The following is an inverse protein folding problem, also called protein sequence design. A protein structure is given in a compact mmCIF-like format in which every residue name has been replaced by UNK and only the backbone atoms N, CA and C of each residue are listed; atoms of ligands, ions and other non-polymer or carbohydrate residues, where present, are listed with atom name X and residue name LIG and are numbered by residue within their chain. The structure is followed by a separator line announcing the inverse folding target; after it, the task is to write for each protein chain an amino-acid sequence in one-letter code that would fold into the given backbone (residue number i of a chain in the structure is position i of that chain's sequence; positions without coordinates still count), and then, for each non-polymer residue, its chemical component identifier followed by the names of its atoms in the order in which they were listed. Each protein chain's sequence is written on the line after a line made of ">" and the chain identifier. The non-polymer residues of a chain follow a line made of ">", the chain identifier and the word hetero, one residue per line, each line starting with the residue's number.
data_IF_423818761298
#
_entry.id   IF_423818761298
#
_cell.length_a   1.000
_cell.length_b   1.000
_cell.length_c   1.000
_cell.angle_alpha   90.00
_cell.angle_beta   90.00
_cell.angle_gamma   90.00
#
_symmetry.space_group_name_H-M   'P 1'
#
loop_
_entity.id
_entity.type
_entity.pdbx_description
1 polymer ?
#
# COMPACT_ATOMS: atom_id res chain seq x y z
N UNK A 1 -30.69 -4.02 -4.58
CA UNK A 1 -30.30 -4.59 -4.76
C UNK A 1 -28.56 -4.30 -4.31
N UNK A 2 -27.87 -4.16 -3.13
CA UNK A 2 -26.78 -3.53 -3.43
C UNK A 2 -25.92 -5.04 -4.00
N UNK A 3 -25.33 -4.43 -4.68
CA UNK A 3 -23.96 -5.12 -5.76
C UNK A 3 -22.72 -5.11 -5.00
N UNK A 4 -22.71 -6.58 -4.38
CA UNK A 4 -21.30 -7.08 -3.35
C UNK A 4 -20.43 -6.92 -4.92
N UNK A 5 -19.13 -6.43 -4.40
CA UNK A 5 -17.73 -6.23 -4.68
C UNK A 5 -17.62 -7.78 -5.42
N UNK A 6 -17.33 -8.25 -6.75
CA UNK A 6 -17.03 -9.80 -7.22
C UNK A 6 -15.75 -9.19 -8.46
N UNK A 7 -14.70 -9.94 -8.49
CA UNK A 7 -14.59 -10.46 -9.76
C UNK A 7 -14.72 -11.63 -10.71
N UNK A 8 -15.06 -11.09 -11.75
CA UNK A 8 -15.77 -12.27 -12.67
C UNK A 8 -14.58 -13.12 -13.33
N UNK A 9 -14.60 -14.24 -14.52
CA UNK A 9 -13.70 -15.20 -14.29
C UNK A 9 -12.82 -14.24 -15.31
N UNK A 10 -13.04 -13.28 -16.57
CA UNK A 10 -12.20 -12.36 -17.03
C UNK A 10 -11.36 -11.89 -16.15
N UNK A 11 -12.03 -10.63 -15.40
CA UNK A 11 -11.19 -9.76 -14.44
C UNK A 11 -9.80 -10.76 -13.89
N UNK A 12 -10.30 -12.05 -13.28
CA UNK A 12 -9.32 -12.94 -12.99
C UNK A 12 -7.90 -13.54 -13.90
N UNK A 13 -8.49 -13.47 -14.93
CA UNK A 13 -8.25 -14.40 -16.31
C UNK A 13 -6.92 -12.46 -16.13
N UNK A 14 -7.61 -12.03 -16.64
CA UNK A 14 -6.74 -10.53 -16.94
C UNK A 14 -5.57 -10.44 -15.97
N UNK A 15 -5.44 -10.13 -14.73
CA UNK A 15 -5.21 -9.69 -13.53
C UNK A 15 -4.02 -10.96 -13.20
N UNK A 16 -4.78 -11.93 -13.80
CA UNK A 16 -3.14 -13.53 -13.49
C UNK A 16 -2.21 -13.32 -14.41
N UNK A 17 -2.19 -12.52 -15.87
CA UNK A 17 -1.03 -12.08 -16.84
C UNK A 17 0.08 -11.34 -15.69
N UNK A 18 -0.51 -10.87 -14.68
CA UNK A 18 0.42 -9.68 -13.73
C UNK A 18 -0.19 -8.19 -14.30
N UNK A 19 -1.37 -8.29 -15.33
CA UNK A 19 -2.02 -7.02 -16.00
C UNK A 19 -3.49 -6.99 -14.88
N UNK A 20 -4.04 -6.61 -15.53
CA UNK A 20 -5.56 -6.52 -15.32
C UNK A 20 -6.40 -5.02 -15.82
N UNK A 21 -5.86 -4.12 -16.27
CA UNK A 21 -6.59 -2.68 -16.76
C UNK A 21 -6.67 -2.06 -15.66
N UNK A 22 -7.06 -0.75 -16.15
CA UNK A 22 -7.41 0.45 -15.03
C UNK A 22 -8.36 -0.17 -14.38
N UNK A 23 -9.73 -0.89 -15.29
CA UNK A 23 -10.92 -0.49 -14.82
C UNK A 23 -11.34 -1.38 -13.53
N UNK A 24 -10.53 -3.05 -13.90
CA UNK A 24 -10.42 -4.01 -12.48
C UNK A 24 -9.32 -3.39 -11.67
N UNK A 25 -8.09 -2.48 -11.92
CA UNK A 25 -7.58 -1.94 -10.58
C UNK A 25 -8.59 -0.90 -9.56
N UNK A 26 -9.43 -0.15 -10.78
CA UNK A 26 -10.81 0.96 -9.67
C UNK A 26 -11.66 0.09 -9.50
N UNK A 27 -12.30 -1.22 -9.96
CA UNK A 27 -12.66 -2.01 -8.85
C UNK A 27 -12.43 -2.46 -7.87
N UNK A 28 -11.04 -3.29 -7.65
CA UNK A 28 -10.38 -2.95 -6.59
C UNK A 28 -10.16 -2.25 -5.52
N UNK A 29 -9.92 -1.16 -6.04
CA UNK A 29 -9.73 0.11 -5.19
C UNK A 29 -11.32 0.52 -4.33
N UNK A 30 -12.51 0.48 -5.26
CA UNK A 30 -13.37 0.88 -5.09
C UNK A 30 -14.28 -0.43 -3.71
N UNK A 31 -13.49 -1.79 -3.65
CA UNK A 31 -13.89 -2.55 -2.65
C UNK A 31 -13.36 -2.29 -1.64
N UNK A 32 -12.33 -1.47 -1.09
CA UNK A 32 -11.30 -0.97 -0.27
C UNK A 32 -12.40 -0.17 0.33
N UNK A 33 -13.03 1.01 -0.32
CA UNK A 33 -14.03 1.44 0.78
C UNK A 33 -15.01 0.90 1.24
N UNK A 34 -15.65 -0.26 0.36
CA UNK A 34 -16.55 -0.97 1.19
C UNK A 34 -16.01 -1.47 2.93
N UNK A 35 -14.75 -2.28 2.08
CA UNK A 35 -13.98 -3.06 3.34
C UNK A 35 -13.93 -2.37 4.37
N UNK A 36 -13.49 -0.92 4.55
CA UNK A 36 -13.12 0.32 5.30
C UNK A 36 -14.77 0.50 6.21
N UNK A 37 -15.61 0.45 5.55
CA UNK A 37 -16.98 0.76 5.96
C UNK A 37 -17.37 -0.15 6.94
N UNK A 38 -16.98 -1.56 6.56
CA UNK A 38 -17.44 -2.87 7.48
C UNK A 38 -16.18 -2.81 8.72
N UNK A 39 -15.24 -2.22 8.62
CA UNK A 39 -14.37 -2.16 9.85
C UNK A 39 -14.43 -0.85 10.48
N UNK A 40 -14.62 -0.04 9.81
CA UNK A 40 -15.90 1.07 10.78
C UNK A 40 -16.61 0.62 11.63
N UNK A 41 -17.62 0.09 10.70
CA UNK A 41 -18.97 -0.13 11.61
C UNK A 41 -18.46 -1.45 12.87
N UNK A 42 -17.47 -1.92 12.88
CA UNK A 42 -16.86 -3.09 13.75
C UNK A 42 -16.33 -2.01 14.87
N UNK A 43 -15.42 -1.25 14.33
CA UNK A 43 -15.14 0.05 15.52
C UNK A 43 -16.15 0.45 16.22
N UNK A 44 -17.03 1.38 15.90
CA UNK A 44 -18.08 1.61 16.17
C UNK A 44 -19.12 0.94 17.24
N UNK A 45 -19.50 -0.02 16.52
CA UNK A 45 -20.07 -1.55 17.41
C UNK A 45 -19.22 -1.58 18.70
N UNK A 46 -17.93 -1.76 18.54
CA UNK A 46 -17.36 -2.35 19.85
C UNK A 46 -16.75 -1.03 20.63
N UNK A 47 -16.71 0.06 20.62
CA UNK A 47 -16.58 1.38 20.94
C UNK A 47 -15.95 1.21 22.79
N UNK A 48 -15.11 1.36 23.16
CA UNK A 48 -14.82 1.16 24.50
C UNK A 48 -14.65 2.66 25.05
N UNK A 49 -14.30 3.95 24.75
CA UNK A 49 -14.39 5.24 24.97
C UNK A 49 -15.36 5.73 24.69
N UNK A 50 -15.48 7.26 25.18
CA UNK A 50 -17.10 7.89 25.45
C UNK A 50 -17.94 8.06 24.36
N UNK A 51 -19.00 7.54 24.07
CA UNK A 51 -19.75 7.42 23.36
C UNK A 51 -20.24 8.99 22.89
N UNK A 52 -19.93 9.86 22.85
CA UNK A 52 -20.32 10.97 22.61
C UNK A 52 -18.98 11.37 21.37
N UNK A 53 -18.15 10.96 21.60
CA UNK A 53 -16.59 11.40 20.64
C UNK A 53 -17.11 10.60 19.35
N UNK A 54 -17.48 9.10 19.47
CA UNK A 54 -17.93 8.17 18.83
C UNK A 54 -19.41 9.09 17.67
N UNK A 55 -20.28 9.50 18.28
CA UNK A 55 -21.46 9.89 17.55
C UNK A 55 -21.56 11.00 17.03
N UNK A 56 -20.39 12.01 17.35
CA UNK A 56 -20.03 13.10 16.94
C UNK A 56 -18.93 13.24 15.66
N UNK A 57 -18.40 12.05 15.67
CA UNK A 57 -17.49 11.47 14.28
C UNK A 57 -18.34 11.12 13.29
N UNK A 58 -19.21 9.81 13.82
CA UNK A 58 -20.45 9.59 13.01
C UNK A 58 -21.03 10.75 12.25
N UNK A 59 -22.14 11.50 12.97
CA UNK A 59 -22.36 12.66 12.57
C UNK A 59 -22.03 13.83 11.80
N UNK A 60 -20.87 13.82 11.84
CA UNK A 60 -19.85 14.54 11.05
C UNK A 60 -19.70 14.00 9.88
N UNK A 61 -19.29 12.68 9.69
CA UNK A 61 -19.26 11.87 8.44
C UNK A 61 -20.34 11.57 7.46
N UNK A 62 -21.41 11.43 8.36
CA UNK A 62 -22.42 11.28 7.65
C UNK A 62 -22.93 12.32 6.71
N UNK A 63 -22.92 13.89 7.71
CA UNK A 63 -23.26 15.21 7.12
C UNK A 63 -22.25 15.31 5.97
N UNK A 64 -20.77 15.22 5.98
CA UNK A 64 -20.04 14.90 4.67
C UNK A 64 -20.28 14.55 3.82
N UNK A 65 -21.02 13.05 4.10
CA UNK A 65 -21.03 12.30 2.78
C UNK A 65 -22.68 12.88 2.02
N UNK A 66 -23.83 13.83 2.86
CA UNK A 66 -24.58 14.06 2.19
C UNK A 66 -24.47 15.26 1.24
N UNK A 67 -23.00 16.29 2.38
CA UNK A 67 -22.43 17.73 1.37
C UNK A 67 -21.78 17.31 0.21
N UNK A 68 -20.59 16.57 0.37
CA UNK A 68 -19.53 16.33 -0.52
C UNK A 68 -19.60 14.59 -0.98
N UNK A 69 -20.14 13.90 -1.51
CA UNK A 69 -20.20 12.28 -1.36
C UNK A 69 -18.42 12.17 -1.92
N UNK A 70 -18.10 12.60 -2.47
CA UNK A 70 -16.54 12.47 -2.83
C UNK A 70 -15.47 12.66 -2.60
N UNK A 71 -15.26 13.63 -1.10
CA UNK A 71 -15.31 14.15 -0.30
C UNK A 71 -14.91 12.72 0.60
N UNK A 72 -15.90 12.47 1.03
CA UNK A 72 -16.29 11.61 1.99
C UNK A 72 -15.74 9.87 1.77
N UNK A 73 -15.82 9.80 0.00
CA UNK A 73 -15.56 8.55 -0.61
C UNK A 73 -13.79 8.22 -0.95
N UNK A 74 -13.05 9.78 -1.06
CA UNK A 74 -11.83 9.76 -1.56
C UNK A 74 -11.13 9.38 0.23
N UNK A 75 -11.48 10.05 1.19
CA UNK A 75 -11.00 9.88 2.79
C UNK A 75 -10.97 8.60 3.18
N UNK A 76 -12.18 8.06 3.29
CA UNK A 76 -12.70 6.67 3.50
C UNK A 76 -12.05 5.71 2.92
N UNK A 77 -12.38 5.86 1.10
CA UNK A 77 -10.84 4.81 0.41
C UNK A 77 -9.73 5.16 0.61
N UNK A 78 -9.00 6.05 1.56
CA UNK A 78 -8.00 6.33 1.86
C UNK A 78 -7.24 5.14 2.57
N UNK A 79 -5.90 4.91 1.83
CA UNK A 79 -5.07 3.19 2.24
C UNK A 79 -5.10 3.76 3.58
N UNK A 80 -4.43 4.90 3.86
CA UNK A 80 -4.09 5.28 5.54
C UNK A 80 -5.74 4.97 6.49
N UNK A 81 -6.16 5.20 6.06
CA UNK A 81 -7.92 4.94 7.11
C UNK A 81 -8.24 3.23 6.73
N UNK A 82 -8.14 2.75 5.70
CA UNK A 82 -7.93 1.43 5.46
C UNK A 82 -6.67 0.41 6.77
N UNK A 83 -5.66 1.31 6.83
CA UNK A 83 -5.04 0.67 7.47
C UNK A 83 -4.78 0.90 9.06
N UNK A 84 -5.31 1.89 9.43
CA UNK A 84 -5.89 2.75 10.43
C UNK A 84 -6.92 1.54 11.20
N UNK A 85 -8.21 1.28 10.22
CA UNK A 85 -9.05 0.48 10.49
C UNK A 85 -9.23 -0.93 10.79
N UNK A 86 -8.47 -1.64 9.88
CA UNK A 86 -7.75 -2.82 10.39
C UNK A 86 -7.02 -2.89 11.70
N UNK A 87 -5.97 -2.39 12.15
CA UNK A 87 -5.03 -2.45 13.04
C UNK A 87 -6.01 -2.22 14.00
N UNK A 88 -6.88 -1.05 14.28
CA UNK A 88 -7.70 -0.53 15.29
C UNK A 88 -8.60 -2.14 15.53
N UNK A 89 -9.76 -2.60 14.65
CA UNK A 89 -9.74 -3.67 14.33
C UNK A 89 -9.35 -5.03 15.37
N UNK A 90 -8.05 -5.20 14.53
CA UNK A 90 -7.34 -6.10 15.68
C UNK A 90 -6.94 -5.96 16.91
N UNK A 91 -6.49 -4.36 17.54
CA UNK A 91 -6.74 -4.07 18.25
C UNK A 91 -7.60 -3.87 19.68
N UNK A 92 -8.78 -4.14 18.92
CA UNK A 92 -9.84 -4.22 19.70
C UNK A 92 -10.11 -5.55 19.92
N UNK A 93 -10.26 -6.11 18.90
CA UNK A 93 -10.20 -8.02 19.51
C UNK A 93 -9.27 -8.66 20.29
N UNK A 94 -7.62 -8.50 20.51
CA UNK A 94 -6.59 -8.73 21.56
C UNK A 94 -7.26 -7.36 22.96
N UNK A 95 -8.01 -6.49 22.88
CA UNK A 95 -8.00 -5.53 24.38
C UNK A 95 -6.86 -4.53 24.85
N UNK A 96 -6.38 -4.52 23.08
CA UNK A 96 -4.68 -3.90 23.42
C UNK A 96 -5.12 -2.07 22.59
N UNK A 97 -6.49 -1.91 22.59
CA UNK A 97 -6.81 -0.41 21.46
C UNK A 97 -6.30 0.73 22.47
N UNK A 98 -6.19 1.72 21.56
CA UNK A 98 -5.48 2.59 22.74
C UNK A 98 -6.40 3.93 22.45
N UNK A 99 -6.14 5.20 23.41
CA UNK A 99 -7.28 6.43 22.85
C UNK A 99 -6.75 7.02 21.69
N UNK A 100 -5.45 7.18 21.49
CA UNK A 100 -5.13 7.92 20.00
C UNK A 100 -5.93 6.69 18.89
N UNK A 101 -6.25 5.46 18.63
CA UNK A 101 -6.92 4.40 18.02
C UNK A 101 -8.49 5.36 18.03
N UNK A 102 -8.82 5.95 18.77
CA UNK A 102 -10.36 6.26 19.09
C UNK A 102 -10.25 7.47 18.78
N UNK A 103 -9.17 8.20 18.82
CA UNK A 103 -9.14 9.77 18.40
C UNK A 103 -9.17 9.92 16.83
N UNK A 104 -8.62 8.59 15.76
CA UNK A 104 -8.87 8.96 14.09
C UNK A 104 -9.89 8.97 13.79
N UNK A 105 -11.01 8.50 14.13
CA UNK A 105 -12.40 8.84 13.33
C UNK A 105 -12.54 10.36 14.13
N UNK A 106 -12.33 10.62 15.01
CA UNK A 106 -12.98 12.31 15.23
C UNK A 106 -11.85 13.45 14.26
N UNK A 107 -11.02 13.36 14.27
CA UNK A 107 -9.65 13.84 13.03
C UNK A 107 -10.16 13.78 11.67
N UNK A 108 -10.43 12.25 11.34
CA UNK A 108 -11.10 12.22 9.77
C UNK A 108 -12.15 12.79 9.43
N UNK A 109 -13.45 12.35 10.61
CA UNK A 109 -14.73 13.46 10.49
C UNK A 109 -14.11 14.96 10.14
N UNK A 110 -13.54 15.44 11.13
CA UNK A 110 -13.05 16.72 10.97
C UNK A 110 -13.00 17.41 9.59
N UNK A 111 -11.46 16.62 9.24
CA UNK A 111 -11.13 17.06 7.66
C UNK A 111 -11.88 16.50 6.79
N UNK A 112 -13.31 15.84 7.05
CA UNK A 112 -13.95 15.27 5.94
C UNK A 112 -15.14 16.79 5.97
N UNK A 113 -15.62 17.21 7.43
CA UNK A 113 -16.44 18.01 7.38
C UNK A 113 -15.84 19.58 7.04
N UNK A 114 -14.71 19.86 7.06
CA UNK A 114 -13.67 20.99 6.45
C UNK A 114 -13.57 20.95 5.17
N UNK A 115 -13.36 20.05 4.50
CA UNK A 115 -13.47 19.82 3.24
C UNK A 115 -14.72 19.62 2.54
N UNK A 116 -16.05 19.60 3.17
CA UNK A 116 -17.09 19.21 2.77
C UNK A 116 -17.94 20.91 2.95
N UNK A 117 -17.34 22.03 3.67
CA UNK A 117 -17.96 22.73 4.45
C UNK A 117 -19.34 22.50 5.34
N UNK A 118 -19.12 21.66 6.49
CA UNK A 118 -19.80 21.06 7.29
C UNK A 118 -19.61 21.87 8.66
N UNK A 119 -20.21 22.15 9.20
CA UNK A 119 -20.15 22.85 10.30
C UNK A 119 -19.54 21.58 11.90
N UNK A 120 -18.53 21.27 12.57
CA UNK A 120 -18.71 19.88 13.47
C UNK A 120 -17.72 20.75 14.59
N UNK A 121 -18.07 19.33 15.80
CA UNK A 121 -17.49 19.49 16.83
C UNK A 121 -16.54 18.07 16.99
N UNK A 122 -15.98 17.77 16.81
CA UNK A 122 -15.26 16.56 16.97
C UNK A 122 -13.82 16.49 17.83
N UNK A 123 -13.24 14.87 18.20
CA UNK A 123 -12.38 14.81 19.19
C UNK A 123 -11.32 14.30 18.24
N UNK A 124 -9.48 14.37 18.08
CA UNK A 124 -8.99 13.64 17.70
C UNK A 124 -8.10 13.56 19.05
N UNK A 125 -6.87 13.38 18.66
CA UNK A 125 -5.95 12.65 20.08
C UNK A 125 -4.72 13.13 19.66
N UNK A 126 -3.74 13.96 20.54
CA UNK A 126 -2.41 14.73 20.41
C UNK A 126 -1.87 13.18 20.80
N UNK A 127 -0.62 12.98 19.73
CA UNK A 127 0.80 12.05 20.17
C UNK A 127 2.02 12.58 19.82
N UNK A 128 2.62 13.09 21.12
CA UNK A 128 3.76 13.98 21.08
C UNK A 128 3.67 15.81 20.91
N UNK A 129 2.18 15.80 20.93
CA UNK A 129 2.04 17.34 20.95
C UNK A 129 1.43 17.69 19.61
N UNK A 130 1.58 16.64 18.65
CA UNK A 130 0.89 16.72 17.25
C UNK A 130 -0.60 15.86 16.93
N UNK A 131 -1.38 16.89 16.27
CA UNK A 131 -2.79 16.09 15.39
C UNK A 131 -2.76 15.87 14.64
N UNK A 132 -2.53 14.85 13.36
CA UNK A 132 -3.22 14.83 12.52
C UNK A 132 -4.45 14.42 11.97
N UNK A 133 -4.89 15.25 10.60
CA UNK A 133 -6.08 15.44 10.31
C UNK A 133 -5.68 15.06 8.70
N UNK A 134 -6.43 13.09 8.45
CA UNK A 134 -6.32 12.75 7.29
C UNK A 134 -6.78 13.38 6.53
N UNK A 135 -5.93 13.46 5.47
CA UNK A 135 -6.03 13.76 4.17
C UNK A 135 -5.55 15.68 4.03
N UNK A 136 -5.25 16.21 5.26
CA UNK A 136 -4.59 17.55 5.11
C UNK A 136 -3.76 18.04 5.41
N UNK A 137 -2.93 17.19 6.94
CA UNK A 137 -1.64 17.62 7.42
C UNK A 137 -1.93 17.34 8.89
N UNK A 138 -0.53 17.87 9.11
CA UNK A 138 -0.33 17.79 10.69
C UNK A 138 0.27 18.42 11.88
N UNK A 139 -0.67 19.04 12.77
CA UNK A 139 -0.86 20.35 13.40
C UNK A 139 -0.01 19.81 14.60
N UNK A 140 0.89 20.62 14.77
CA UNK A 140 1.80 20.71 16.23
C UNK A 140 1.39 21.49 16.93
N UNK A 141 0.73 21.59 18.01
CA UNK A 141 0.20 22.38 19.21
C UNK A 141 1.16 22.89 19.45
N UNK A 142 1.32 24.45 20.14
CA UNK A 142 1.98 25.14 20.62
C UNK A 142 2.04 24.50 22.09
N UNK A 143 3.99 24.95 22.71
CA UNK A 143 4.62 24.59 24.01
C UNK A 143 4.81 23.21 23.68
N UNK A 144 4.72 22.91 25.48
CA UNK A 144 5.85 21.43 25.72
C UNK A 144 4.90 20.44 24.82
N UNK A 145 4.93 19.45 24.26
CA UNK A 145 4.88 18.42 23.68
C UNK A 145 3.98 17.56 24.82
N UNK A 146 2.75 16.85 24.49
CA UNK A 146 2.01 16.06 25.37
C UNK A 146 0.81 15.19 24.90
N UNK A 147 0.84 14.53 25.27
CA UNK A 147 -0.48 13.37 24.82
C UNK A 147 -1.61 13.59 25.32
N UNK A 148 -2.81 13.41 24.47
CA UNK A 148 -4.18 13.41 25.11
C UNK A 148 -5.27 13.98 23.99
N UNK A 149 -6.81 13.36 24.77
CA UNK A 149 -7.43 14.01 23.75
C UNK A 149 -7.53 15.73 23.45
N UNK A 150 -7.79 15.84 21.70
CA UNK A 150 -7.93 17.09 21.70
C UNK A 150 -9.34 17.45 20.72
N UNK A 151 -9.59 18.87 21.13
CA UNK A 151 -10.80 18.92 20.77
C UNK A 151 -10.94 19.72 19.25
N UNK A 152 -11.62 19.14 18.04
CA UNK A 152 -11.66 19.89 16.80
C UNK A 152 -12.91 20.53 16.36
N UNK A 153 -13.02 21.55 16.36
CA UNK A 153 -13.83 22.36 15.97
C UNK A 153 -13.84 22.36 14.32
N UNK A 154 -15.08 22.54 13.89
CA UNK A 154 -15.06 22.98 12.43
C UNK A 154 -15.79 24.35 11.87
N UNK A 155 -16.10 25.16 11.81
CA UNK A 155 -17.05 26.53 11.30
C UNK A 155 -16.25 26.86 10.11
N UNK A 156 -17.18 27.26 9.48
CA UNK A 156 -17.19 27.95 7.86
C UNK A 156 -15.78 27.50 7.38
N UNK A 157 -15.70 26.05 7.17
CA UNK A 157 -14.25 25.23 6.82
C UNK A 157 -13.05 25.49 7.44
N UNK A 158 -13.11 26.21 8.43
CA UNK A 158 -11.78 26.66 9.32
C UNK A 158 -11.55 25.59 10.06
N UNK A 159 -10.65 24.79 10.34
CA UNK A 159 -10.53 24.33 11.47
C UNK A 159 -9.47 24.90 12.97
N UNK A 160 -9.77 24.49 13.70
CA UNK A 160 -9.91 24.96 15.22
C UNK A 160 -9.25 23.59 16.01
N UNK A 161 -7.99 23.75 16.52
CA UNK A 161 -7.82 22.80 17.29
C UNK A 161 -7.36 23.00 18.69
N UNK A 162 -7.87 22.34 20.14
CA UNK A 162 -7.99 23.09 21.33
C UNK A 162 -7.89 21.60 22.27
N UNK A 163 -6.52 22.12 22.92
CA UNK A 163 -6.41 21.40 24.03
C UNK A 163 -5.02 22.02 24.87
N UNK A 164 -5.60 21.42 26.54
CA UNK A 164 -5.22 22.25 27.46
C UNK A 164 -4.73 23.76 27.45
N UNK A 165 -5.81 23.92 27.53
CA UNK A 165 -6.38 25.42 27.69
C UNK A 165 -5.36 26.20 26.37
N UNK A 166 -4.79 25.72 25.00
CA UNK A 166 -4.31 26.28 23.93
C UNK A 166 -5.06 26.11 22.71
N UNK A 167 -5.32 26.78 21.71
CA UNK A 167 -5.83 26.82 20.70
C UNK A 167 -4.62 26.96 19.37
N UNK A 168 -4.87 26.17 18.36
CA UNK A 168 -4.45 26.23 17.12
C UNK A 168 -5.34 26.07 15.78
N UNK A 169 -5.55 27.48 14.95
CA UNK A 169 -5.90 27.67 13.85
C UNK A 169 -5.53 26.75 12.62
N UNK A 170 -5.81 25.82 11.77
CA UNK A 170 -5.54 25.36 10.90
C UNK A 170 -5.86 25.33 9.47
N UNK A 171 -5.33 25.20 8.33
CA UNK A 171 -3.82 25.66 8.33
C UNK A 171 -3.16 26.76 8.76
N UNK A 172 -2.40 26.73 9.76
CA UNK A 172 -1.17 27.85 10.21
C UNK A 172 -0.84 27.71 9.20
N UNK A 173 -0.34 29.82 8.75
CA UNK A 173 0.72 30.46 8.45
C UNK A 173 2.15 29.91 9.08
N UNK A 174 2.39 29.73 10.16
CA UNK A 174 3.71 29.26 10.68
C UNK A 174 4.20 27.81 10.31
N UNK A 175 5.12 27.23 9.34
CA UNK A 175 5.22 26.04 9.09
C UNK A 175 6.07 25.31 10.20
N UNK A 176 6.39 25.71 11.73
CA UNK A 176 6.39 25.40 12.38
C UNK A 176 5.44 24.90 13.90
N UNK A 177 4.03 24.98 12.97
CA UNK A 177 2.77 24.52 13.77
C UNK A 177 1.97 23.81 12.72
N UNK A 178 1.98 23.98 11.37
CA UNK A 178 1.46 23.06 10.20
C UNK A 178 2.28 22.48 9.23
N UNK A 179 2.30 21.11 9.11
CA UNK A 179 2.64 20.33 8.37
C UNK A 179 1.74 19.73 7.24
N UNK A 180 1.75 20.40 6.36
CA UNK A 180 0.40 20.15 5.05
C UNK A 180 1.03 18.93 4.05
N UNK A 181 0.32 18.27 3.83
CA UNK A 181 0.33 17.04 3.11
C UNK A 181 1.28 17.54 1.70
N UNK A 182 2.09 16.27 1.48
CA UNK A 182 2.86 17.03 0.22
C UNK A 182 2.44 15.75 -1.26
N UNK A 183 2.58 16.80 -2.16
CA UNK A 183 1.85 15.91 -3.41
C UNK A 183 2.91 15.56 -4.45
N UNK A 184 3.14 14.31 -5.09
CA UNK A 184 4.17 14.12 -6.16
C UNK A 184 3.49 14.16 -7.51
N UNK A 185 2.32 14.67 -7.34
CA UNK A 185 1.58 14.91 -8.73
C UNK A 185 1.24 13.65 -8.87
N UNK A 186 -0.01 13.23 -10.20
CA UNK A 186 -0.98 11.86 -10.66
C UNK A 186 -1.47 11.82 -9.45
N UNK A 187 -2.16 12.29 -8.79
CA UNK A 187 -3.05 12.38 -7.40
C UNK A 187 -2.16 11.17 -6.45
N UNK A 188 -0.89 10.87 -6.53
CA UNK A 188 0.68 10.55 -5.51
C UNK A 188 0.90 11.23 -4.25
N UNK A 189 0.68 10.85 -3.63
CA UNK A 189 1.18 11.94 -2.32
C UNK A 189 2.65 10.98 -1.57
N UNK A 190 3.52 11.94 -1.13
CA UNK A 190 4.29 11.59 -0.53
C UNK A 190 3.99 11.80 1.69
N UNK A 191 3.49 10.74 2.37
CA UNK A 191 3.12 10.71 3.41
C UNK A 191 4.28 10.29 4.14
N UNK A 192 4.77 11.45 5.00
CA UNK A 192 5.79 11.56 6.06
C UNK A 192 5.04 12.04 7.53
N UNK A 193 3.96 12.04 7.91
CA UNK A 193 2.92 12.26 8.85
C UNK A 193 2.19 11.59 9.82
N UNK A 194 1.63 10.83 8.80
CA UNK A 194 -0.08 10.24 9.56
C UNK A 194 0.51 9.03 10.40
N UNK A 195 -0.01 8.85 11.65
CA UNK A 195 0.29 7.83 12.42
C UNK A 195 0.33 6.38 11.88
N UNK A 196 -0.90 5.75 11.10
CA UNK A 196 -0.76 4.68 10.76
C UNK A 196 0.11 4.38 9.14
N UNK A 197 0.46 5.25 9.14
CA UNK A 197 1.31 4.52 7.55
C UNK A 197 2.89 3.67 8.47
N UNK A 198 2.71 3.21 9.21
CA UNK A 198 3.91 2.22 9.63
C UNK A 198 3.60 0.57 9.71
N UNK A 199 2.97 0.30 8.58
CA UNK A 199 2.19 -0.83 8.04
C UNK A 199 3.23 -1.97 7.53
N UNK A 200 4.82 -1.61 8.00
CA UNK A 200 5.80 -2.10 7.07
C UNK A 200 6.77 -3.28 7.64
N UNK A 201 7.72 -3.90 7.46
CA UNK A 201 8.73 -4.63 8.31
C UNK A 201 9.91 -3.51 8.45
N UNK A 202 9.74 -2.39 8.23
CA UNK A 202 10.55 -1.31 8.44
C UNK A 202 9.86 0.12 9.17
N UNK A 203 10.43 0.70 10.16
CA UNK A 203 9.93 1.81 10.74
C UNK A 203 9.99 2.98 9.54
N UNK A 204 8.80 3.95 9.56
CA UNK A 204 8.68 4.65 8.70
C UNK A 204 9.19 6.00 9.36
N UNK A 205 10.36 6.89 8.04
CA UNK A 205 10.65 7.93 8.10
C UNK A 205 10.23 8.99 9.09
N UNK A 206 10.72 10.16 9.98
CA UNK A 206 10.41 11.47 10.68
C UNK A 206 10.32 12.24 9.52
N UNK A 207 9.44 12.87 9.46
CA UNK A 207 9.02 13.94 8.74
C UNK A 207 10.02 14.39 8.14
N UNK A 208 10.22 14.61 6.39
CA UNK A 208 11.03 15.05 5.76
C UNK A 208 12.22 16.60 5.79
N UNK A 209 12.95 16.69 5.63
CA UNK A 209 12.86 18.02 5.39
C UNK A 209 12.84 18.58 3.59
N UNK A 210 12.81 20.04 3.35
CA UNK A 210 12.67 20.40 2.36
C UNK A 210 13.38 19.70 1.34
N UNK A 211 14.27 19.75 1.19
CA UNK A 211 15.46 19.50 0.31
C UNK A 211 15.31 17.60 -0.20
N UNK A 212 14.97 17.11 0.92
CA UNK A 212 14.89 15.76 1.03
C UNK A 212 13.27 15.42 0.21
N UNK A 213 12.16 16.20 0.32
CA UNK A 213 10.92 16.25 -0.02
C UNK A 213 11.04 16.33 -1.64
N UNK A 214 11.62 18.12 -1.89
CA UNK A 214 12.25 18.39 -2.92
C UNK A 214 12.71 16.48 -4.17
N UNK A 215 13.36 16.10 -3.72
CA UNK A 215 14.58 14.91 -4.25
C UNK A 215 13.93 14.22 -4.63
N UNK A 216 12.68 13.71 -3.58
CA UNK A 216 11.63 12.80 -3.86
C UNK A 216 10.31 13.38 -5.01
N UNK A 217 9.99 14.19 -4.99
CA UNK A 217 9.57 14.50 -6.12
C UNK A 217 9.69 14.96 -7.63
N UNK A 218 11.33 15.12 -7.60
CA UNK A 218 12.16 14.46 -8.74
C UNK A 218 12.08 13.19 -9.57
N UNK A 219 12.61 12.93 -8.27
CA UNK A 219 12.90 11.08 -8.71
C UNK A 219 11.45 10.56 -9.70
N UNK A 220 10.22 10.79 -8.49
CA UNK A 220 8.77 10.25 -8.75
C UNK A 220 8.72 11.09 -10.24
N UNK A 221 8.78 12.43 -10.08
CA UNK A 221 8.33 13.17 -11.67
C UNK A 221 9.29 12.47 -13.20
N UNK A 222 10.27 11.87 -12.73
CA UNK A 222 11.29 10.95 -14.03
C UNK A 222 10.75 9.72 -13.88
N UNK A 223 10.75 8.97 -12.96
CA UNK A 223 10.39 7.57 -12.76
C UNK A 223 8.78 7.39 -13.39
N UNK A 224 7.58 8.38 -13.29
CA UNK A 224 6.48 8.69 -13.59
C UNK A 224 6.38 8.44 -15.36
N UNK A 225 7.17 9.79 -15.80
CA UNK A 225 7.56 9.26 -17.12
C UNK A 225 8.03 8.67 -18.14
N UNK A 226 9.16 7.81 -17.15
CA UNK A 226 9.54 6.76 -17.48
C UNK A 226 8.57 5.33 -17.60
N UNK A 227 7.98 5.59 -16.76
CA UNK A 227 6.50 4.20 -16.61
C UNK A 227 5.60 4.63 -17.52
N UNK A 228 5.34 5.91 -18.00
CA UNK A 228 4.11 5.93 -18.95
C UNK A 228 5.09 5.71 -20.64
N UNK A 229 6.46 5.60 -21.00
CA UNK A 229 6.98 5.57 -21.94
C UNK A 229 7.31 3.80 -22.21
N UNK A 230 7.99 2.88 -21.20
CA UNK A 230 8.44 2.02 -21.11
C UNK A 230 6.83 0.83 -21.19
N UNK A 231 6.20 1.35 -19.87
CA UNK A 231 4.93 0.60 -19.59
C UNK A 231 3.63 1.04 -19.74
N UNK A 232 3.37 1.09 -21.32
CA UNK A 232 1.88 1.56 -21.33
C UNK A 232 0.85 1.31 -21.30
N UNK A 233 0.56 -0.22 -20.98
CA UNK A 233 -0.19 -1.32 -20.39
C UNK A 233 -0.82 -1.16 -18.66
N UNK A 234 0.33 -1.03 -18.10
CA UNK A 234 0.51 -0.98 -16.61
C UNK A 234 0.96 0.42 -15.95
N UNK A 235 1.46 1.60 -16.87
CA UNK A 235 1.09 2.86 -16.21
C UNK A 235 -0.50 3.21 -15.94
N UNK A 236 -1.21 2.98 -16.99
CA UNK A 236 -3.06 3.50 -16.21
C UNK A 236 -3.42 2.95 -14.98
N UNK A 237 -2.43 1.85 -14.70
CA UNK A 237 -3.17 0.89 -13.62
C UNK A 237 -2.67 1.51 -12.27
N UNK A 238 -1.32 1.50 -12.25
CA UNK A 238 -0.79 2.11 -11.53
C UNK A 238 -1.44 3.83 -11.20
N UNK A 239 -1.59 4.42 -11.95
CA UNK A 239 -2.64 5.76 -12.16
C UNK A 239 -3.85 5.21 -11.12
N UNK A 240 -4.43 4.83 -11.81
CA UNK A 240 -5.94 4.33 -11.18
C UNK A 240 -6.12 3.82 -9.74
N UNK A 241 -5.03 2.73 -9.02
CA UNK A 241 -4.44 2.15 -7.92
C UNK A 241 -3.59 2.91 -6.63
N UNK A 242 -2.41 3.57 -7.36
CA UNK A 242 -1.34 3.90 -6.69
C UNK A 242 -1.68 5.61 -5.64
N UNK A 243 -1.59 5.54 -4.46
CA UNK A 243 -2.06 6.90 -4.00
C UNK A 243 -1.06 7.35 -3.10
N UNK A 244 -0.67 6.44 -1.90
CA UNK A 244 0.50 7.13 -0.91
C UNK A 244 1.57 6.46 -1.32
N UNK A 245 2.72 7.06 -1.42
CA UNK A 245 4.43 6.72 -1.04
C UNK A 245 4.76 7.35 0.43
N UNK A 246 5.32 5.84 1.13
CA UNK A 246 5.79 6.49 2.59
C UNK A 246 7.38 6.56 2.71
N UNK A 247 7.81 7.61 2.83
CA UNK A 247 9.32 6.93 3.21
C UNK A 247 9.64 6.69 4.23
N UNK A 248 10.51 5.19 4.06
CA UNK A 248 11.32 4.48 5.04
C UNK A 248 12.19 4.73 5.67
N UNK A 249 12.86 4.81 7.24
CA UNK A 249 13.95 4.73 7.74
C UNK A 249 14.87 4.49 6.54
N UNK A 250 15.97 5.13 6.67
CA UNK A 250 16.89 4.93 5.86
C UNK A 250 18.12 4.00 6.96
N UNK A 251 18.79 3.27 6.99
CA UNK A 251 19.59 2.48 7.89
C UNK A 251 20.99 2.62 7.84
N UNK A 252 21.20 2.96 6.51
CA UNK A 252 22.94 3.49 6.12
C UNK A 252 23.53 2.22 5.42
N UNK A 253 22.82 1.16 5.53
CA UNK A 253 23.65 -0.62 4.70
C UNK A 253 23.58 -0.23 3.33
N UNK A 254 22.60 1.08 2.74
CA UNK A 254 22.38 1.19 1.30
C UNK A 254 21.83 -0.14 0.82
N UNK A 255 20.86 -0.86 1.24
CA UNK A 255 20.15 -1.84 1.14
C UNK A 255 18.69 -1.11 0.56
N UNK A 256 18.11 -0.83 -0.32
CA UNK A 256 16.91 -0.46 -0.67
C UNK A 256 15.77 -1.49 0.19
N UNK A 257 14.93 -0.85 0.70
CA UNK A 257 13.79 -1.34 1.34
C UNK A 257 12.77 -0.76 0.77
N UNK A 258 11.76 -1.79 0.24
CA UNK A 258 10.66 -1.36 0.33
C UNK A 258 9.20 -2.63 0.67
N UNK A 259 8.23 -1.74 0.88
CA UNK A 259 7.05 -2.98 1.04
C UNK A 259 5.98 -2.65 0.99
N UNK A 260 4.63 -3.35 0.87
CA UNK A 260 3.27 -2.95 0.78
C UNK A 260 2.52 -3.68 2.06
N UNK A 261 1.68 -2.80 2.74
CA UNK A 261 0.60 -3.19 3.79
C UNK A 261 -0.43 -4.07 3.12
N UNK A 262 -0.68 -5.31 3.63
CA UNK A 262 -1.93 -6.21 3.46
C UNK A 262 -3.11 -5.11 3.44
N UNK A 263 -3.71 -4.44 4.27
CA UNK A 263 -4.97 -3.40 4.23
C UNK A 263 -4.82 -2.27 4.23
N UNK A 264 -3.95 -1.54 3.03
CA UNK A 264 -3.50 -0.33 2.64
C UNK A 264 -3.05 -0.65 1.14
N UNK A 265 -4.49 -1.07 0.37
CA UNK A 265 -4.69 -0.99 -0.85
C UNK A 265 -3.56 0.41 -1.82
N UNK A 266 -2.81 0.38 -2.38
CA UNK A 266 -2.12 1.68 -2.87
C UNK A 266 -1.27 2.78 -2.67
N UNK A 267 -0.96 2.02 -1.24
CA UNK A 267 0.28 2.71 -0.13
C UNK A 267 1.59 1.25 0.04
N UNK A 268 2.55 2.33 -0.85
CA UNK A 268 3.79 1.68 -0.82
C UNK A 268 4.66 2.34 -0.05
N UNK A 269 5.50 1.54 0.81
CA UNK A 269 6.71 2.52 1.65
C UNK A 269 7.77 1.78 1.29
N UNK A 270 8.93 3.06 0.71
CA UNK A 270 10.51 2.57 0.64
C UNK A 270 11.50 3.54 0.57
N UNK A 271 12.47 3.01 1.18
CA UNK A 271 13.52 4.02 1.15
C UNK A 271 13.48 4.57 -0.42
N UNK A 272 14.46 6.34 -0.03
CA UNK A 272 13.83 6.46 -1.66
C UNK A 272 14.99 6.34 -2.60
N UNK A 273 14.88 6.23 -3.30
CA UNK A 273 15.11 5.24 -4.60
C UNK A 273 16.31 6.26 -5.18
N UNK A 274 17.39 5.36 -5.80
CA UNK A 274 18.31 6.16 -6.29
C UNK A 274 18.34 6.52 -8.02
N UNK A 275 16.98 6.17 -8.55
CA UNK A 275 17.01 6.73 -9.93
C UNK A 275 15.58 6.14 -10.27
N UNK A 276 15.10 7.01 -11.14
CA UNK A 276 13.99 6.72 -11.72
C UNK A 276 13.71 4.78 -12.20
N UNK A 277 14.77 4.71 -12.49
CA UNK A 277 14.42 2.90 -13.08
C UNK A 277 14.31 2.37 -11.83
N UNK A 278 15.11 2.21 -10.64
CA UNK A 278 14.81 1.36 -9.45
C UNK A 278 13.20 1.65 -8.57
N UNK A 279 13.13 2.85 -8.78
CA UNK A 279 11.45 3.59 -8.49
C UNK A 279 10.18 2.90 -9.18
N UNK A 280 10.53 3.06 -10.75
CA UNK A 280 9.77 2.16 -11.57
C UNK A 280 9.68 1.03 -11.50
N UNK A 281 10.68 -0.04 -11.25
CA UNK A 281 11.00 -1.49 -10.67
C UNK A 281 10.29 -1.84 -9.27
N UNK A 282 10.67 -0.90 -8.99
CA UNK A 282 10.29 -1.02 -6.99
C UNK A 282 8.66 -0.55 -6.68
N UNK A 283 7.92 0.35 -7.47
CA UNK A 283 6.65 0.89 -7.94
C UNK A 283 5.92 -0.91 -8.31
N UNK A 284 6.27 -1.48 -9.74
CA UNK A 284 5.87 -2.53 -10.22
C UNK A 284 6.05 -3.56 -9.12
N UNK A 285 6.70 -3.99 -8.29
CA UNK A 285 6.54 -4.96 -7.53
C UNK A 285 5.62 -4.72 -6.46
N UNK A 286 5.97 -3.29 -6.17
CA UNK A 286 4.92 -3.81 -4.73
C UNK A 286 3.33 -3.02 -4.81
N UNK A 287 3.11 -2.86 -6.41
CA UNK A 287 1.87 -2.77 -6.61
C UNK A 287 1.45 -3.52 -6.74
N UNK A 288 2.04 -5.08 -7.50
CA UNK A 288 1.28 -6.37 -7.69
C UNK A 288 1.49 -6.39 -6.41
N UNK A 289 2.04 -6.60 -5.59
CA UNK A 289 1.45 -7.00 -4.26
C UNK A 289 0.28 -6.84 -3.79
N UNK A 290 -0.15 -5.48 -3.55
CA UNK A 290 -1.11 -4.38 -3.56
C UNK A 290 -2.38 -4.86 -4.43
N UNK A 291 -1.82 -5.40 -5.50
CA UNK A 291 -3.32 -5.63 -6.76
C UNK A 291 -3.88 -7.14 -5.82
N UNK A 292 -2.61 -8.37 -5.73
CA UNK A 292 -2.94 -9.24 -5.39
C UNK A 292 -3.27 -9.63 -4.02
N UNK A 293 -3.61 -8.42 -3.01
CA UNK A 293 -3.66 -8.77 -2.00
C UNK A 293 -5.34 -7.89 -1.93
N UNK A 294 -5.34 -7.46 -2.63
CA UNK A 294 -6.89 -6.81 -2.67
C UNK A 294 -7.68 -7.81 -3.43
N UNK A 295 -7.21 -8.69 -4.49
CA UNK A 295 -7.66 -9.59 -4.87
C UNK A 295 -8.05 -11.08 -4.30
N UNK A 296 -7.37 -11.28 -3.41
CA UNK A 296 -7.38 -12.43 -2.46
C UNK A 296 -8.30 -12.18 -1.13
N UNK A 297 -8.57 -10.50 -0.92
CA UNK A 297 -9.94 -10.25 0.18
C UNK A 297 -10.89 -10.48 -0.83
N UNK A 298 -11.08 -10.38 -1.88
CA UNK A 298 -12.39 -10.63 -2.63
C UNK A 298 -12.53 -12.72 -3.16
N UNK A 299 -12.00 -12.95 -3.27
CA UNK A 299 -11.43 -14.35 -3.83
C UNK A 299 -10.36 -15.00 -3.38
N UNK A 300 -10.69 -15.98 -2.29
CA UNK A 300 -10.06 -17.19 -1.42
C UNK A 300 -9.37 -17.60 -2.74
N UNK A 301 -7.82 -17.54 -2.87
CA UNK A 301 -7.11 -18.09 -3.97
C UNK A 301 -6.39 -19.78 -3.13
N UNK A 302 -6.28 -19.58 -2.30
CA UNK A 302 -5.22 -20.51 -1.20
C UNK A 302 -6.22 -21.18 -0.06
N UNK A 303 -5.83 -22.62 0.67
CA UNK A 303 -5.94 -22.14 2.15
C UNK A 303 -5.57 -21.86 3.13
N UNK A 304 -6.02 -20.95 3.76
CA UNK A 304 -5.02 -20.45 4.92
C UNK A 304 -4.24 -21.22 5.96
N UNK A 305 -4.41 -22.03 6.29
CA UNK A 305 -4.07 -22.70 7.12
C UNK A 305 -3.02 -24.24 6.52
N UNK A 306 -2.60 -23.83 5.68
CA UNK A 306 -1.81 -24.39 4.68
C UNK A 306 -0.57 -24.92 5.36
N UNK A 307 -0.26 -26.38 5.20
CA UNK A 307 1.35 -26.63 5.87
C UNK A 307 2.33 -26.81 4.68
N UNK A 308 2.01 -26.71 3.12
CA UNK A 308 3.16 -26.74 2.31
C UNK A 308 4.06 -25.90 2.75
N UNK A 309 5.14 -25.87 2.00
CA UNK A 309 6.19 -25.15 2.39
C UNK A 309 7.12 -25.80 1.07
N UNK A 310 7.33 -24.26 -0.01
CA UNK A 310 7.60 -23.93 -1.16
C UNK A 310 9.16 -23.71 -1.07
N UNK A 311 9.89 -23.59 -2.04
CA UNK A 311 11.24 -23.17 -2.50
C UNK A 311 10.78 -21.57 -3.40
N UNK A 312 11.32 -21.11 -3.36
CA UNK A 312 11.69 -19.57 -3.53
C UNK A 312 12.65 -18.79 -3.61
N UNK A 313 12.99 -18.55 -5.30
CA UNK A 313 14.41 -18.51 -5.77
C UNK A 313 15.14 -17.26 -5.17
N UNK A 314 13.97 -15.93 -4.57
CA UNK A 314 15.10 -15.01 -4.07
C UNK A 314 14.86 -14.71 -2.30
N UNK A 315 14.33 -15.74 -1.57
CA UNK A 315 14.55 -16.12 -0.34
C UNK A 315 14.97 -17.70 -0.05
N UNK A 316 15.77 -17.41 1.29
CA UNK A 316 16.52 -18.63 1.72
C UNK A 316 15.68 -19.37 2.78
N UNK A 317 14.58 -18.88 3.17
CA UNK A 317 13.52 -19.63 4.08
C UNK A 317 12.31 -20.44 3.25
N UNK A 318 11.75 -21.32 3.50
CA UNK A 318 10.65 -21.74 2.95
C UNK A 318 8.97 -21.13 2.93
N UNK A 319 8.45 -20.80 1.47
CA UNK A 319 7.67 -19.85 1.57
C UNK A 319 6.12 -21.21 1.81
N UNK A 320 4.85 -20.08 2.63
CA UNK A 320 3.64 -21.29 2.72
C UNK A 320 3.19 -20.56 1.11
N UNK A 321 2.00 -21.53 0.62
CA UNK A 321 1.86 -20.99 -0.72
C UNK A 321 1.26 -19.64 -0.99
N UNK A 322 0.56 -18.79 -0.26
CA UNK A 322 0.15 -17.65 -0.26
C UNK A 322 1.38 -17.01 -0.16
N UNK A 323 2.44 -17.07 0.47
CA UNK A 323 3.60 -16.13 0.46
C UNK A 323 4.71 -16.67 -0.88
N UNK A 324 4.46 -17.94 -1.56
CA UNK A 324 4.83 -18.19 -2.79
C UNK A 324 4.18 -17.24 -3.68
N UNK A 325 2.75 -17.43 -3.98
CA UNK A 325 1.59 -16.78 -5.41
C UNK A 325 2.19 -15.51 -5.11
N UNK A 326 2.24 -14.79 -4.01
CA UNK A 326 2.66 -13.17 -4.00
C UNK A 326 4.21 -12.76 -4.42
N UNK A 327 4.81 -13.70 -3.92
CA UNK A 327 6.38 -13.62 -4.39
C UNK A 327 6.23 -13.70 -6.31
N UNK A 328 5.60 -14.86 -6.54
CA UNK A 328 5.64 -14.77 -8.37
C UNK A 328 5.21 -13.99 -9.23
N UNK A 329 3.75 -13.44 -8.47
CA UNK A 329 2.74 -12.55 -9.08
C UNK A 329 3.78 -11.26 -9.09
N UNK A 330 4.38 -10.84 -8.01
CA UNK A 330 5.48 -9.49 -8.00
C UNK A 330 6.51 -9.95 -9.10
N UNK A 331 7.39 -10.79 -9.07
CA UNK A 331 8.04 -10.87 -9.68
C UNK A 331 8.17 -11.14 -11.36
N UNK A 332 6.72 -11.42 -11.36
CA UNK A 332 6.28 -11.39 -13.08
C UNK A 332 6.15 -10.51 -13.57
N UNK A 333 5.47 -9.24 -12.45
CA UNK A 333 5.85 -8.26 -12.86
C UNK A 333 7.20 -7.37 -13.46
N UNK A 334 8.12 -7.43 -12.07
CA UNK A 334 9.58 -7.45 -12.24
C UNK A 334 10.49 -7.51 -13.93
N UNK A 335 9.84 -9.08 -13.86
CA UNK A 335 10.44 -9.72 -15.03
C UNK A 335 10.24 -8.68 -16.17
N UNK A 336 8.86 -8.44 -16.68
CA UNK A 336 8.14 -7.88 -18.25
C UNK A 336 8.96 -6.46 -17.68
N UNK A 337 8.84 -5.97 -16.73
CA UNK A 337 9.55 -4.62 -16.86
C UNK A 337 10.72 -4.06 -16.94
N UNK A 338 11.85 -5.36 -16.48
CA UNK A 338 13.14 -5.68 -16.85
C UNK A 338 13.45 -5.73 -18.25
N UNK A 339 12.42 -6.69 -18.93
CA UNK A 339 12.42 -6.71 -20.57
C UNK A 339 11.99 -5.28 -20.98
N UNK A 340 11.11 -4.40 -20.79
CA UNK A 340 11.03 -3.84 -21.53
C UNK A 340 12.19 -2.09 -21.04
N UNK A 341 12.71 -2.39 -20.04
CA UNK A 341 14.02 -1.39 -20.05
C UNK A 341 15.24 -1.64 -20.78
N UNK A 342 15.47 -3.05 -21.25
CA UNK A 342 16.21 -3.20 -22.52
C UNK A 342 16.38 -1.68 -23.09
N UNK A 343 18.00 -1.28 -23.37
CA UNK A 343 18.41 -0.56 -24.12
C UNK A 343 18.16 0.91 -23.59
N UNK A 344 17.96 0.83 -22.55
CA UNK A 344 17.43 2.10 -21.51
C UNK A 344 18.13 1.97 -20.19
N UNK A 345 18.29 0.86 -19.52
CA UNK A 345 19.43 0.45 -18.44
C UNK A 345 20.47 -0.64 -18.86
N UNK A 346 21.70 -0.62 -18.81
CA UNK A 346 22.65 -1.36 -19.34
C UNK A 346 22.65 -2.55 -17.99
N UNK A 347 21.71 -2.43 -16.97
CA UNK A 347 21.65 -3.73 -16.52
C UNK A 347 20.39 -5.00 -16.41
N UNK A 348 19.43 -3.89 -17.62
CA UNK A 348 18.01 -4.62 -17.81
C UNK A 348 18.42 -5.83 -18.37
N UNK A 349 19.12 -6.46 -19.04
CA UNK A 349 19.15 -7.25 -19.84
C UNK A 349 19.63 -8.62 -19.04
N UNK A 350 20.57 -8.42 -18.04
CA UNK A 350 21.07 -9.53 -17.26
C UNK A 350 19.96 -9.62 -16.24
N UNK A 351 19.05 -8.62 -15.80
CA UNK A 351 18.16 -8.57 -14.61
C UNK A 351 16.80 -8.96 -15.34
N UNK A 352 16.41 -9.18 -16.20
CA UNK A 352 15.48 -9.72 -17.12
C UNK A 352 15.76 -11.22 -17.30
N UNK A 353 16.93 -11.80 -17.77
CA UNK A 353 17.19 -13.03 -17.35
C UNK A 353 16.93 -13.71 -16.33
N UNK A 354 17.56 -12.96 -15.16
CA UNK A 354 17.41 -13.44 -13.76
C UNK A 354 16.16 -13.93 -13.53
N UNK A 355 15.24 -12.38 -13.69
CA UNK A 355 14.03 -12.81 -12.84
C UNK A 355 13.36 -13.60 -14.01
N UNK A 356 13.21 -13.24 -14.98
CA UNK A 356 12.62 -14.71 -15.82
C UNK A 356 12.67 -16.00 -15.86
N UNK A 357 13.90 -16.42 -15.39
CA UNK A 357 13.95 -17.96 -14.87
C UNK A 357 14.00 -18.24 -13.65
N UNK A 358 14.17 -17.32 -12.31
CA UNK A 358 13.58 -17.43 -11.05
C UNK A 358 12.00 -17.39 -10.79
N UNK A 359 10.97 -16.64 -11.57
CA UNK A 359 9.80 -16.78 -11.68
C UNK A 359 9.31 -18.10 -11.80
N UNK A 360 9.76 -18.53 -12.90
CA UNK A 360 9.56 -19.91 -13.45
C UNK A 360 10.05 -20.60 -12.71
N UNK A 361 10.72 -20.85 -11.88
CA UNK A 361 11.23 -21.72 -10.65
C UNK A 361 10.09 -21.66 -9.69
N UNK A 362 9.86 -20.67 -9.23
CA UNK A 362 8.68 -20.29 -8.24
C UNK A 362 7.51 -21.10 -9.03
N UNK A 363 7.23 -20.62 -10.01
CA UNK A 363 5.91 -20.82 -10.78
C UNK A 363 5.82 -22.41 -10.43
N UNK A 364 6.62 -22.72 -11.15
CA UNK A 364 6.80 -24.63 -11.03
C UNK A 364 6.35 -25.16 -9.48
N UNK A 365 7.10 -24.41 -8.27
CA UNK A 365 6.81 -25.17 -7.24
C UNK A 365 5.78 -24.78 -6.61
N UNK A 366 5.02 -24.05 -7.42
CA UNK A 366 3.81 -23.80 -7.00
C UNK A 366 2.25 -24.16 -7.72
N UNK A 367 3.13 -24.34 -8.85
CA UNK A 367 2.04 -25.00 -9.69
C UNK A 367 1.30 -26.67 -9.08
N UNK A 368 0.97 -27.36 -9.44
CA UNK A 368 0.44 -28.62 -8.03
C UNK A 368 0.34 -28.18 -6.94
N UNK A 369 0.24 -27.21 -5.80
CA UNK A 369 0.20 -27.23 -4.55
C UNK A 369 -1.26 -27.93 -4.61
N UNK A 370 -1.66 -28.58 -3.28
CA UNK A 370 -2.95 -28.95 -3.01
C UNK A 370 -3.75 -28.16 -2.55
N UNK A 371 -3.22 -27.20 -2.05
CA UNK A 371 -3.60 -26.05 -1.24
C UNK A 371 -4.20 -25.11 -1.56
N UNK A 372 -3.94 -25.03 -3.32
CA UNK A 372 -4.79 -24.13 -4.39
C UNK A 372 -6.36 -24.38 -4.46
N UNK A 373 -7.37 -23.34 -3.98
CA UNK A 373 -8.79 -23.26 -4.57
C UNK A 373 -8.86 -23.47 -5.80
N UNK A 374 -9.86 -24.23 -5.94
CA UNK A 374 -10.61 -24.07 -7.96
C UNK A 374 -9.83 -22.73 -8.62
N UNK A 375 -10.30 -21.59 -8.02
CA UNK A 375 -10.26 -20.06 -8.53
C UNK A 375 -8.06 -20.15 -8.59
N UNK A 376 -8.10 -20.15 -7.73
CA UNK A 376 -6.23 -20.30 -7.37
C UNK A 376 -5.63 -20.94 -8.39
N UNK A 377 -6.02 -22.17 -8.61
CA UNK A 377 -5.32 -23.23 -9.64
C UNK A 377 -5.42 -22.47 -10.75
N UNK A 378 -6.81 -22.14 -11.28
CA UNK A 378 -6.85 -20.93 -12.69
C UNK A 378 -6.22 -19.97 -12.79
N UNK A 379 -5.84 -18.87 -11.44
CA UNK A 379 -5.14 -18.13 -11.46
C UNK A 379 -3.70 -18.16 -11.79
N UNK A 380 -3.16 -19.31 -11.02
CA UNK A 380 -1.65 -19.96 -10.88
C UNK A 380 -1.33 -20.59 -12.75
N UNK A 381 -2.18 -21.17 -13.27
CA UNK A 381 -2.57 -21.72 -14.36
C UNK A 381 -2.27 -21.04 -15.41
N UNK A 382 -2.96 -19.47 -15.34
CA UNK A 382 -3.21 -18.22 -16.38
C UNK A 382 -1.55 -17.58 -15.86
N UNK A 383 -1.25 -17.41 -14.83
CA UNK A 383 0.38 -16.99 -14.76
C UNK A 383 1.41 -17.28 -15.37
N UNK A 384 1.24 -19.25 -15.81
CA UNK A 384 2.23 -19.68 -16.35
C UNK A 384 2.23 -19.39 -17.91
N UNK A 385 1.30 -19.14 -18.35
CA UNK A 385 1.02 -18.65 -19.71
C UNK A 385 1.59 -17.41 -20.13
N UNK A 386 2.06 -16.17 -19.12
CA UNK A 386 2.40 -15.43 -19.40
C UNK A 386 3.50 -15.21 -18.99
N UNK A 387 4.08 -15.93 -18.16
CA UNK A 387 5.63 -16.51 -17.61
C UNK A 387 6.29 -17.32 -18.97
N UNK A 388 5.62 -18.02 -19.74
CA UNK A 388 6.16 -17.96 -21.22
C UNK A 388 6.60 -17.31 -21.81
N UNK A 389 5.44 -16.47 -22.28
CA UNK A 389 5.32 -15.07 -23.54
C UNK A 389 6.48 -14.73 -22.59
N UNK A 390 6.90 -14.23 -21.08
CA UNK A 390 8.29 -13.44 -21.28
C UNK A 390 9.54 -14.92 -21.62
N UNK A 391 9.79 -15.97 -21.32
CA UNK A 391 10.60 -16.95 -22.04
C UNK A 391 10.75 -17.01 -23.23
N UNK A 392 9.65 -16.98 -24.39
CA UNK A 392 9.80 -16.84 -25.65
C UNK A 392 10.62 -15.22 -26.17
N UNK A 393 10.90 -14.40 -25.20
CA UNK A 393 11.55 -13.50 -25.79
C UNK A 393 13.37 -13.59 -25.77
N UNK A 394 13.88 -13.49 -27.14
CA UNK A 394 14.97 -13.82 -26.93
C UNK A 394 16.28 -12.86 -25.83
N UNK A 395 17.22 -14.17 -25.70
CA UNK A 395 17.90 -13.14 -24.96
C UNK A 395 19.53 -13.68 -25.11
N UNK A 396 20.78 -13.20 -25.11
CA UNK A 396 21.88 -13.99 -25.07
C UNK A 396 22.45 -15.31 -24.93
N UNK A 397 22.43 -16.25 -25.55
CA UNK A 397 22.29 -17.38 -24.79
C UNK A 397 24.01 -17.89 -23.13
N UNK A 398 24.55 -16.64 -23.42
CA UNK A 398 25.84 -17.17 -21.97
C UNK A 398 24.70 -16.41 -21.31
N UNK A 399 24.01 -15.32 -21.12
CA UNK A 399 22.69 -14.72 -19.86
C UNK A 399 22.20 -15.32 -19.43
N UNK A 400 21.70 -16.28 -20.26
CA UNK A 400 20.84 -17.34 -19.66
C UNK A 400 21.44 -18.70 -19.21
N UNK A 401 22.30 -18.86 -19.79
CA UNK A 401 23.19 -19.90 -19.11
C UNK A 401 23.50 -19.56 -17.97
N UNK A 402 23.86 -18.27 -17.66
CA UNK A 402 24.59 -18.10 -16.26
C UNK A 402 23.39 -18.13 -15.28
N UNK A 403 22.05 -17.34 -15.83
CA UNK A 403 21.34 -17.20 -14.37
C UNK A 403 20.43 -18.50 -14.51
N UNK A 404 20.67 -19.61 -15.24
CA UNK A 404 20.67 -21.31 -15.14
C UNK A 404 21.29 -20.97 -13.94
N UNK A 405 22.78 -21.28 -14.44
CA UNK A 405 23.76 -21.84 -13.30
C UNK A 405 23.71 -20.99 -11.56
N UNK A 406 23.14 -19.74 -12.28
CA UNK A 406 23.10 -19.38 -10.74
C UNK A 406 21.67 -19.22 -9.60
N UNK A 407 20.75 -19.88 -10.58
CA UNK A 407 19.12 -21.05 -9.83
C UNK A 407 19.38 -22.03 -9.24
N UNK A 408 19.82 -22.53 -10.03
CA UNK A 408 20.78 -23.95 -9.57
C UNK A 408 21.51 -23.90 -7.96
N UNK A 409 22.50 -23.17 -7.94
CA UNK A 409 23.57 -22.73 -6.77
C UNK A 409 22.06 -22.41 -5.70
N UNK A 410 21.46 -21.35 -5.92
CA UNK A 410 20.38 -20.97 -5.09
C UNK A 410 19.71 -21.85 -4.57
N UNK A 411 19.07 -23.08 -5.18
CA UNK A 411 18.06 -23.98 -5.34
C UNK A 411 18.90 -25.01 -4.32
N UNK A 412 20.14 -25.28 -4.74
CA UNK A 412 21.00 -26.07 -3.69
C UNK A 412 21.60 -25.82 -2.47
N UNK A 413 21.73 -24.60 -2.31
CA UNK A 413 22.12 -23.78 -1.22
C UNK A 413 20.38 -23.94 0.07
N UNK A 414 19.59 -24.03 -0.84
CA UNK A 414 18.46 -24.00 -0.42
C UNK A 414 18.35 -25.27 0.19
N UNK A 415 18.24 -26.54 -0.70
CA UNK A 415 17.92 -27.62 0.07
C UNK A 415 18.48 -28.24 0.88
N UNK A 416 19.88 -27.45 1.09
CA UNK A 416 21.20 -28.00 2.11
C UNK A 416 20.60 -27.19 3.06
N UNK A 417 20.48 -26.06 3.62
CA UNK A 417 19.69 -24.79 4.54
C UNK A 417 18.37 -26.09 5.62
N UNK A 418 17.77 -26.39 4.24
CA UNK A 418 16.50 -26.87 4.59
C UNK A 418 16.43 -28.32 4.95
N UNK A 419 17.34 -29.14 4.48
CA UNK A 419 17.09 -30.21 4.70
C UNK A 419 15.94 -31.48 3.48
N UNK A 420 16.11 -30.57 2.63
CA UNK A 420 15.27 -31.03 1.12
C UNK A 420 16.70 -31.48 0.14
N UNK A 421 16.75 -32.95 0.52
CA UNK A 421 17.48 -33.95 -0.85
C UNK A 421 17.25 -34.56 -1.69
#
# INVERSE_FOLDING_TARGET
>A
MTEFHSLDDDDLAGLATGLGGADTVRRLAESQLSRTLLLLRYVCTHWPGPVEHRDAAVAALAAAQKRKPEVYERLLGSPLTGAWAAGTVRRLRSGTVTSADLGYPGALAAAAAAEAGVDAETWGYASAGAVTLPGLGTARLPGRPSDGPARITVSDGSVMLARAGRLLRVPAEAAASWEPRRSLGAGVVLEDGDPYRDSYHAPPAARLGADEAARWADVFAEAWELLGRVLPDRAPELAAGLRVLVPLHDDGTGAARSGTGRDSFGMVGLTRPLSAVDLVVTLVHEFQHSKLSAVLALCPMYEPSGTERHFAPWRTDPRPTGGLLQGVYAFLGVADTWSRLRGIDPEAEAQFAAMRTEVRAGWEALDGSAELTPAGRRFVTAMGAAIGALEARPLPAVITQRSRVDLARKQEAWSIRNGRS
#
